data_IF_124916136942
#
_entry.id   IF_124916136942
#
_cell.length_a   1.000
_cell.length_b   1.000
_cell.length_c   1.000
_cell.angle_alpha   90.00
_cell.angle_beta   90.00
_cell.angle_gamma   90.00
#
_symmetry.space_group_name_H-M   'P 1'
#
loop_
_entity.id
_entity.type
_entity.pdbx_description
1 polymer ?
#
# COMPACT_ATOMS: atom_id res chain seq x y z
N UNK A 1 -10.91 -0.65 5.37
CA UNK A 1 -10.40 -2.00 5.35
C UNK A 1 -9.86 -2.53 6.81
N UNK A 2 -10.02 -3.42 7.49
CA UNK A 2 -9.29 -3.68 8.81
C UNK A 2 -8.03 -4.29 8.75
N UNK A 3 -6.94 -4.45 9.58
CA UNK A 3 -5.54 -4.78 9.85
C UNK A 3 -5.88 -6.39 9.41
N UNK A 4 -7.02 -7.07 9.87
CA UNK A 4 -6.87 -8.63 9.38
C UNK A 4 -6.86 -8.84 7.71
N UNK A 5 -7.87 -7.77 7.21
CA UNK A 5 -8.21 -7.82 5.61
C UNK A 5 -6.86 -7.70 5.11
N UNK A 6 -6.29 -6.51 5.43
CA UNK A 6 -5.11 -5.90 4.83
C UNK A 6 -3.99 -7.54 4.83
N UNK A 7 -3.53 -8.08 6.21
CA UNK A 7 -2.92 -9.04 6.06
C UNK A 7 -3.29 -10.49 5.00
N UNK A 8 -4.38 -10.53 5.15
CA UNK A 8 -4.70 -11.52 4.28
C UNK A 8 -4.99 -11.39 2.73
N UNK A 9 -4.78 -10.07 2.11
CA UNK A 9 -4.60 -9.55 0.98
C UNK A 9 -3.05 -8.91 0.08
N UNK A 10 -2.27 -9.14 1.71
CA UNK A 10 -0.76 -8.98 1.15
C UNK A 10 -0.05 -10.82 1.39
N UNK A 11 -0.72 -11.46 2.24
CA UNK A 11 -0.38 -13.08 1.94
C UNK A 11 -0.48 -12.85 0.74
N UNK A 12 -2.25 -12.92 0.19
CA UNK A 12 -2.49 -13.68 -1.14
C UNK A 12 -1.27 -12.92 -2.48
N UNK A 13 -1.38 -12.09 -1.74
CA UNK A 13 -0.40 -11.28 -3.13
C UNK A 13 1.19 -12.00 -2.73
N UNK A 14 1.79 -12.68 -1.93
CA UNK A 14 3.20 -12.93 -1.62
C UNK A 14 2.90 -14.57 -2.01
N UNK A 15 1.76 -15.16 -1.72
CA UNK A 15 1.35 -16.54 -2.52
C UNK A 15 1.75 -16.89 -4.21
N UNK A 16 0.83 -15.00 -4.87
CA UNK A 16 0.47 -15.29 -5.96
C UNK A 16 1.69 -14.55 -6.98
N UNK A 17 3.02 -14.45 -6.12
CA UNK A 17 3.41 -13.72 -6.22
C UNK A 17 3.54 -12.30 -7.05
N UNK A 18 2.73 -11.46 -7.10
CA UNK A 18 1.57 -10.47 -7.54
C UNK A 18 2.98 -9.56 -7.36
N UNK A 19 2.93 -8.74 -8.83
CA UNK A 19 3.73 -7.74 -9.34
C UNK A 19 2.98 -6.69 -9.04
N UNK A 20 1.25 -6.19 -8.98
CA UNK A 20 1.29 -5.27 -8.91
C UNK A 20 0.10 -5.28 -7.25
N UNK A 21 -0.12 -4.11 -6.64
CA UNK A 21 -1.00 -4.17 -5.66
C UNK A 21 -1.82 -3.06 -5.37
N UNK A 22 -3.06 -2.42 -5.79
CA UNK A 22 -3.91 -1.66 -5.67
C UNK A 22 -4.70 -1.62 -4.44
N UNK A 23 -4.81 -0.55 -3.70
CA UNK A 23 -5.02 -0.33 -2.39
C UNK A 23 -5.48 0.88 -2.54
N UNK A 24 -5.94 1.46 -3.45
CA UNK A 24 -6.52 2.44 -3.67
C UNK A 24 -7.83 2.86 -2.97
N UNK A 25 -8.13 3.78 -1.92
CA UNK A 25 -9.04 4.01 -1.40
C UNK A 25 -9.69 3.22 -0.12
N UNK A 26 -8.84 2.33 0.58
CA UNK A 26 -8.91 1.31 1.05
C UNK A 26 -9.14 1.80 2.68
N UNK A 27 -9.17 2.96 3.20
CA UNK A 27 -8.72 3.99 4.24
C UNK A 27 -8.04 3.32 5.52
N UNK A 28 -6.80 2.75 4.79
CA UNK A 28 -5.90 2.14 5.67
C UNK A 28 -4.91 3.40 6.45
N UNK A 29 -4.56 2.87 7.47
CA UNK A 29 -3.47 4.18 8.41
C UNK A 29 -2.41 3.52 8.64
N UNK A 30 -1.92 2.13 8.87
CA UNK A 30 -1.13 2.23 8.93
C UNK A 30 -0.51 0.54 7.95
N UNK A 31 0.46 0.16 7.18
CA UNK A 31 0.71 -0.59 6.54
C UNK A 31 1.30 -1.78 7.66
N UNK A 32 1.34 -3.59 7.61
CA UNK A 32 1.66 -4.15 8.59
C UNK A 32 3.15 -4.56 7.88
N UNK A 33 4.11 -4.90 8.97
CA UNK A 33 5.66 -5.35 8.31
C UNK A 33 5.84 -6.13 7.68
N UNK A 34 4.54 -7.15 6.98
CA UNK A 34 5.03 -8.45 5.86
C UNK A 34 4.72 -7.68 4.31
N UNK A 35 4.06 -6.43 4.51
CA UNK A 35 4.19 -5.43 3.25
C UNK A 35 5.71 -5.92 2.22
N UNK A 36 7.01 -5.73 3.33
CA UNK A 36 8.45 -6.05 2.70
C UNK A 36 8.47 -7.19 2.36
N UNK A 37 7.71 -8.07 2.45
CA UNK A 37 7.68 -9.57 1.85
C UNK A 37 7.45 -9.94 0.48
N UNK A 38 7.03 -8.88 -0.45
CA UNK A 38 6.43 -8.43 -1.68
C UNK A 38 7.58 -8.46 -2.54
N UNK A 39 8.58 -9.46 -2.47
CA UNK A 39 9.71 -9.23 -2.87
C UNK A 39 9.68 -9.11 -4.85
N UNK A 40 8.24 -9.33 -4.86
CA UNK A 40 8.65 -9.30 -6.75
C UNK A 40 7.54 -8.33 -7.30
N UNK A 41 7.33 -7.56 -6.16
CA UNK A 41 6.19 -6.21 -6.46
C UNK A 41 7.11 -5.24 -7.37
N UNK A 42 6.56 -4.39 -8.11
CA UNK A 42 6.75 -3.31 -9.51
C UNK A 42 5.77 -2.36 -9.02
N UNK A 43 5.14 -2.05 -8.43
CA UNK A 43 3.67 -1.18 -8.40
C UNK A 43 3.08 -1.26 -7.04
N UNK A 44 3.31 -0.46 -5.97
CA UNK A 44 2.23 -0.47 -5.23
C UNK A 44 1.29 0.79 -5.40
N UNK A 45 0.32 0.62 -5.42
CA UNK A 45 -0.77 1.95 -5.30
C UNK A 45 -1.86 2.09 -4.07
N UNK A 46 -0.81 3.35 -3.24
CA UNK A 46 -2.13 3.48 -1.78
C UNK A 46 -2.52 4.55 -1.74
N UNK A 47 -3.15 5.10 -3.01
CA UNK A 47 -3.69 6.54 -3.29
C UNK A 47 -4.60 6.92 -2.15
N UNK A 48 -5.30 7.41 -1.83
CA UNK A 48 -6.26 8.23 -1.14
C UNK A 48 -6.64 7.22 0.18
N UNK A 49 -5.43 6.67 1.10
CA UNK A 49 -5.62 6.11 2.39
C UNK A 49 -5.35 7.27 3.10
N UNK A 50 -5.35 7.16 4.50
CA UNK A 50 -4.99 7.74 5.61
C UNK A 50 -3.54 7.53 6.30
N UNK A 51 -2.45 7.06 5.52
CA UNK A 51 -1.14 6.59 5.69
C UNK A 51 -0.84 8.28 6.05
N UNK A 52 0.45 7.45 6.97
CA UNK A 52 1.45 8.82 7.48
C UNK A 52 2.20 8.51 7.96
N UNK A 53 3.04 7.27 7.69
CA UNK A 53 4.03 6.68 7.59
C UNK A 53 4.61 5.72 6.95
N UNK A 54 5.12 4.94 6.35
CA UNK A 54 5.36 3.60 5.97
C UNK A 54 6.21 2.77 7.02
N UNK A 55 5.76 1.35 6.79
CA UNK A 55 6.99 0.64 7.96
C UNK A 55 8.41 0.84 6.79
N UNK A 56 9.90 0.17 8.19
CA UNK A 56 11.02 0.53 7.41
C UNK A 56 10.87 -0.43 6.48
N UNK A 57 10.29 -2.01 6.56
CA UNK A 57 9.99 -2.95 5.87
C UNK A 57 9.89 -2.89 4.19
N UNK A 58 9.10 -1.62 3.60
CA UNK A 58 9.08 -1.02 2.25
C UNK A 58 10.33 -1.22 1.80
N UNK A 59 11.44 -1.15 2.37
CA UNK A 59 12.90 -0.74 1.57
C UNK A 59 13.35 -2.24 1.36
N UNK A 60 12.46 -3.22 1.72
CA UNK A 60 12.50 -4.93 1.00
C UNK A 60 12.07 -5.28 0.07
N UNK A 61 11.18 -4.08 -0.89
CA UNK A 61 10.64 -4.34 -1.95
C UNK A 61 11.75 -4.12 -3.31
N UNK A 62 12.75 -4.70 -3.08
CA UNK A 62 13.70 -4.90 -4.47
C UNK A 62 13.68 -3.99 -5.80
N UNK A 63 12.10 -4.92 -5.84
CA UNK A 63 11.67 -4.60 -7.59
C UNK A 63 10.67 -3.37 -7.60
N UNK A 64 10.87 -2.69 -6.81
CA UNK A 64 9.32 -1.43 -6.46
C UNK A 64 10.17 -0.85 -7.82
N UNK A 65 9.61 -0.09 -8.96
CA UNK A 65 9.58 0.51 -9.61
C UNK A 65 8.69 2.26 -9.19
N UNK A 66 7.55 1.48 -9.28
CA UNK A 66 6.28 2.63 -8.72
C UNK A 66 5.47 2.53 -7.29
N UNK A 67 5.62 3.60 -6.78
CA UNK A 67 5.13 3.87 -5.63
C UNK A 67 4.05 5.23 -5.54
N UNK A 68 2.59 4.83 -5.35
CA UNK A 68 2.26 5.81 -5.40
C UNK A 68 0.91 6.28 -3.99
N UNK A 69 1.23 7.12 -2.87
CA UNK A 69 1.15 7.95 -1.80
C UNK A 69 0.07 9.16 -1.68
N UNK A 70 -0.14 9.77 -2.96
CA UNK A 70 -0.79 10.90 -2.44
C UNK A 70 -2.77 10.77 -2.09
N UNK A 71 -2.96 11.86 -1.59
CA UNK A 71 -4.16 12.28 -0.86
C UNK A 71 -5.10 12.91 -1.59
N UNK A 72 -6.14 12.81 -2.44
CA UNK A 72 -7.05 13.78 -2.44
C UNK A 72 -6.85 14.87 -1.68
N UNK A 73 -6.56 15.85 -2.15
CA UNK A 73 -6.96 17.25 -1.67
C UNK A 73 -8.52 17.49 -2.13
N UNK A 74 -9.16 17.87 -0.79
CA UNK A 74 -10.72 17.92 -1.18
C UNK A 74 -10.52 19.22 -2.14
N UNK A 75 -11.53 19.57 -2.99
CA UNK A 75 -11.44 20.71 -3.93
C UNK A 75 -11.82 21.89 -2.63
N UNK A 76 -10.99 22.37 -2.31
CA UNK A 76 -10.72 23.84 -1.81
C UNK A 76 -12.01 24.78 -2.29
N UNK A 77 -13.36 24.37 -1.84
CA UNK A 77 -14.20 25.32 -2.43
C UNK A 77 -14.01 26.57 -0.99
N UNK A 78 -13.48 27.34 -1.94
CA UNK A 78 -13.21 28.55 -1.09
C UNK A 78 -14.55 29.29 -1.21
N UNK A 79 -15.22 29.56 0.23
CA UNK A 79 -16.40 30.27 0.44
C UNK A 79 -17.51 30.71 -0.33
#
# INVERSE_FOLDING_TARGET
>A
MNPTELELIIDRAKQDRSTHLDLYQKYITSLPDSIGNLTDLVSLRLVDNRLNTLPNSIGNLIKLRELRLYKKSAPQYTR
#
